data_IF_300073676885
#
_entry.id   IF_300073676885
#
_cell.length_a   1.000
_cell.length_b   1.000
_cell.length_c   1.000
_cell.angle_alpha   90.00
_cell.angle_beta   90.00
_cell.angle_gamma   90.00
#
_symmetry.space_group_name_H-M   'P 1'
#
loop_
_entity.id
_entity.type
_entity.pdbx_description
1 polymer ?
#
# COMPACT_ATOMS: atom_id res chain seq x y z
N UNK A 1 -16.07 16.23 -28.99
CA UNK A 1 -16.15 15.90 -30.31
C UNK A 1 -17.86 15.28 -29.97
N UNK A 2 -18.41 14.73 -30.83
CA UNK A 2 -19.35 14.15 -30.85
C UNK A 2 -19.30 12.86 -31.48
N UNK A 3 -19.38 11.31 -31.35
CA UNK A 3 -18.98 10.53 -31.50
C UNK A 3 -19.85 10.04 -33.09
N UNK A 4 -19.85 9.72 -34.09
CA UNK A 4 -20.15 9.62 -35.30
C UNK A 4 -20.98 7.89 -35.91
N UNK A 5 -21.94 8.24 -36.24
CA UNK A 5 -22.43 6.96 -37.40
C UNK A 5 -21.21 6.03 -37.86
N UNK A 6 -21.12 4.79 -37.88
CA UNK A 6 -19.88 4.00 -39.01
C UNK A 6 -21.31 3.35 -40.24
N UNK A 7 -20.29 3.59 -41.02
CA UNK A 7 -21.40 3.57 -42.25
C UNK A 7 -20.43 3.01 -43.48
N UNK A 8 -19.04 3.88 -43.52
CA UNK A 8 -17.98 2.81 -44.62
C UNK A 8 -16.74 1.85 -43.56
N UNK A 9 -17.25 0.32 -44.22
CA UNK A 9 -15.98 -0.18 -43.59
C UNK A 9 -15.34 -0.69 -44.44
N UNK A 10 -13.78 -0.64 -44.18
CA UNK A 10 -13.34 -1.58 -44.84
C UNK A 10 -12.10 -2.47 -44.29
N UNK A 11 -11.60 -3.40 -44.72
CA UNK A 11 -10.63 -4.55 -44.49
C UNK A 11 -9.96 -3.86 -43.35
N UNK A 12 -9.44 -2.90 -43.26
CA UNK A 12 -8.04 -2.83 -42.48
C UNK A 12 -9.19 -2.45 -41.18
N UNK A 13 -10.88 -2.11 -41.04
CA UNK A 13 -11.53 -2.12 -39.59
C UNK A 13 -11.93 -3.51 -38.94
N UNK A 14 -11.97 -4.43 -39.83
CA UNK A 14 -12.22 -6.01 -39.85
C UNK A 14 -11.13 -6.61 -39.12
N UNK A 15 -10.34 -6.13 -39.03
CA UNK A 15 -9.30 -6.91 -38.48
C UNK A 15 -8.79 -6.14 -37.01
N UNK A 16 -9.12 -4.61 -36.78
CA UNK A 16 -9.37 -4.07 -35.51
C UNK A 16 -10.45 -4.85 -35.06
N UNK A 17 -11.25 -4.80 -35.04
CA UNK A 17 -12.63 -5.18 -34.76
C UNK A 17 -12.67 -6.96 -34.17
N UNK A 18 -12.00 -8.08 -34.71
CA UNK A 18 -11.75 -9.37 -34.67
C UNK A 18 -10.43 -9.30 -33.76
N UNK A 19 -9.64 -8.71 -33.85
CA UNK A 19 -8.44 -8.36 -33.03
C UNK A 19 -9.17 -7.77 -31.27
N UNK A 20 -9.93 -6.96 -31.38
CA UNK A 20 -10.82 -6.61 -30.22
C UNK A 20 -11.29 -7.31 -29.54
N UNK A 21 -12.68 -8.32 -30.61
CA UNK A 21 -13.48 -8.97 -29.92
C UNK A 21 -12.79 -10.59 -29.66
N UNK A 22 -11.80 -10.85 -30.33
CA UNK A 22 -11.23 -12.14 -29.43
C UNK A 22 -10.27 -11.88 -28.10
N UNK A 23 -9.92 -10.69 -28.25
CA UNK A 23 -8.62 -10.20 -26.76
C UNK A 23 -9.42 -10.79 -25.03
N UNK A 24 -10.60 -10.81 -25.08
CA UNK A 24 -11.24 -10.96 -23.81
C UNK A 24 -11.37 -12.10 -23.04
N UNK A 25 -11.34 -13.55 -24.24
CA UNK A 25 -11.40 -14.42 -24.00
C UNK A 25 -9.80 -14.79 -24.13
N UNK A 26 -9.02 -14.45 -24.92
CA UNK A 26 -7.49 -15.17 -24.29
C UNK A 26 -6.98 -14.16 -23.19
N UNK A 27 -7.49 -13.06 -22.63
CA UNK A 27 -6.77 -12.66 -21.57
C UNK A 27 -7.67 -13.51 -20.47
N UNK A 28 -9.15 -13.79 -20.45
CA UNK A 28 -9.44 -15.07 -19.53
C UNK A 28 -8.65 -15.98 -19.50
N UNK A 29 -7.78 -16.52 -20.15
CA UNK A 29 -7.31 -18.11 -20.25
C UNK A 29 -6.07 -17.64 -19.78
N UNK A 30 -5.65 -16.37 -19.81
CA UNK A 30 -4.19 -16.35 -19.17
C UNK A 30 -4.28 -15.75 -17.56
N UNK A 31 -5.52 -15.06 -17.29
CA UNK A 31 -5.63 -14.86 -15.87
C UNK A 31 -6.03 -15.92 -15.23
N UNK A 32 -6.93 -17.02 -15.89
CA UNK A 32 -7.45 -18.22 -15.04
C UNK A 32 -6.09 -18.71 -14.79
N UNK A 33 -5.25 -19.05 -15.93
CA UNK A 33 -3.54 -20.23 -15.59
C UNK A 33 -2.85 -18.67 -14.77
N UNK A 34 -3.49 -17.83 -13.95
CA UNK A 34 -2.25 -16.57 -13.80
C UNK A 34 -1.14 -16.17 -13.83
N UNK A 35 -0.88 -16.00 -15.37
CA UNK A 35 -0.18 -15.35 -16.47
C UNK A 35 -0.86 -14.07 -16.50
N UNK A 36 -0.36 -13.18 -15.47
CA UNK A 36 -0.77 -11.68 -15.13
C UNK A 36 0.07 -10.94 -16.55
N UNK A 37 1.37 -11.45 -16.60
CA UNK A 37 2.34 -10.74 -17.68
C UNK A 37 1.83 -10.82 -19.17
N UNK A 38 1.38 -12.14 -18.98
CA UNK A 38 1.15 -12.79 -20.94
C UNK A 38 -0.17 -11.99 -21.34
N UNK A 39 -0.93 -11.58 -20.38
CA UNK A 39 -2.13 -11.07 -20.30
C UNK A 39 -2.09 -9.37 -20.72
N UNK A 40 -1.36 -8.50 -20.11
CA UNK A 40 -0.53 -7.67 -20.06
C UNK A 40 -0.16 -7.28 -21.54
N UNK A 41 0.74 -8.00 -21.80
CA UNK A 41 1.18 -8.25 -23.35
C UNK A 41 0.46 -8.33 -24.55
N UNK A 42 -0.63 -9.21 -24.05
CA UNK A 42 -2.08 -8.97 -25.37
C UNK A 42 -2.72 -7.82 -25.51
N UNK A 43 -2.84 -7.34 -24.11
CA UNK A 43 -3.89 -6.15 -24.26
C UNK A 43 -2.94 -4.70 -25.03
N UNK A 44 -1.84 -5.11 -24.63
CA UNK A 44 -0.59 -4.11 -25.53
C UNK A 44 -0.45 -4.14 -27.27
N UNK A 45 -0.92 -5.77 -27.26
CA UNK A 45 -0.80 -5.52 -28.58
C UNK A 45 -2.39 -5.45 -29.42
N UNK A 46 -2.92 -5.15 -28.98
CA UNK A 46 -4.37 -4.09 -28.97
C UNK A 46 -3.85 -2.81 -29.24
N UNK A 47 -3.34 -1.93 -28.20
CA UNK A 47 -3.08 -1.00 -28.19
C UNK A 47 -2.29 -0.43 -29.82
N UNK A 48 -0.83 -1.60 -29.69
CA UNK A 48 -0.35 -1.30 -30.69
C UNK A 48 -0.76 -0.81 -32.25
N UNK A 49 -1.95 -2.14 -32.16
CA UNK A 49 -2.87 -2.33 -33.48
C UNK A 49 -3.50 -1.07 -33.98
N UNK A 50 -4.20 -0.72 -32.55
CA UNK A 50 -4.75 1.22 -32.62
C UNK A 50 -4.05 2.07 -33.62
N UNK A 51 -2.82 1.71 -32.73
CA UNK A 51 -1.46 3.12 -33.44
C UNK A 51 -1.93 2.97 -34.05
N UNK A 52 -1.57 1.46 -35.00
CA UNK A 52 -1.05 1.27 -36.45
C UNK A 52 -2.31 1.51 -37.12
N UNK A 53 -3.63 1.26 -36.92
CA UNK A 53 -4.74 1.82 -37.47
C UNK A 53 -4.95 3.23 -37.66
N UNK A 54 -4.49 4.15 -36.89
CA UNK A 54 -4.56 5.67 -36.44
C UNK A 54 -3.27 6.00 -38.18
N UNK A 55 -2.57 5.03 -37.85
CA UNK A 55 -1.54 5.79 -38.99
C UNK A 55 -1.81 5.43 -40.54
N UNK A 56 -2.64 3.92 -40.66
CA UNK A 56 -2.95 3.57 -41.65
C UNK A 56 -4.57 4.24 -42.15
N UNK A 57 -5.30 4.97 -41.50
CA UNK A 57 -6.32 5.49 -41.67
C UNK A 57 -6.46 7.00 -41.92
N UNK A 58 -5.02 7.56 -41.28
CA UNK A 58 -4.80 8.91 -41.01
C UNK A 58 -5.84 9.86 -40.89
N UNK A 59 -6.63 9.78 -39.87
CA UNK A 59 -7.45 10.28 -39.23
C UNK A 59 -7.61 11.51 -39.39
N UNK A 60 -6.18 12.27 -39.38
CA UNK A 60 -6.00 13.58 -39.89
C UNK A 60 -6.16 14.66 -41.56
N UNK A 61 -6.06 13.56 -42.22
CA UNK A 61 -5.64 13.35 -43.68
C UNK A 61 -7.64 13.64 -44.28
N UNK A 62 -7.93 12.26 -43.72
CA UNK A 62 -9.31 12.10 -43.84
C UNK A 62 -10.69 13.68 -42.89
N UNK A 63 -9.99 14.04 -42.13
CA UNK A 63 -10.65 15.09 -41.58
C UNK A 63 -10.50 16.73 -42.27
N UNK A 64 -9.48 16.80 -43.51
CA UNK A 64 -9.34 17.65 -44.39
C UNK A 64 -10.58 17.44 -45.43
N UNK A 65 -10.80 16.79 -46.12
CA UNK A 65 -11.52 15.95 -47.24
C UNK A 65 -12.91 15.75 -46.76
N UNK A 66 -14.08 17.20 -47.30
CA UNK A 66 -15.53 16.76 -46.25
C UNK A 66 -16.76 15.59 -47.27
N UNK A 67 -15.94 14.78 -48.50
CA UNK A 67 -15.99 13.76 -48.93
C UNK A 67 -16.13 12.47 -48.11
N UNK A 68 -15.05 12.31 -47.43
CA UNK A 68 -14.64 11.32 -46.51
C UNK A 68 -15.17 10.98 -45.09
N UNK A 69 -16.00 12.14 -44.78
CA UNK A 69 -16.60 12.46 -43.24
C UNK A 69 -17.09 11.12 -42.52
N UNK A 70 -17.67 10.43 -43.57
CA UNK A 70 -18.30 9.44 -43.22
C UNK A 70 -17.54 8.22 -42.79
N UNK A 71 -16.06 8.52 -43.61
CA UNK A 71 -14.91 7.18 -43.52
C UNK A 71 -14.25 7.77 -42.07
N UNK A 72 -13.58 8.73 -41.50
CA UNK A 72 -13.32 9.34 -40.56
C UNK A 72 -14.52 9.33 -39.32
N UNK A 73 -15.66 9.08 -39.92
CA UNK A 73 -16.56 8.78 -38.87
C UNK A 73 -16.75 7.47 -38.58
N UNK A 74 -16.63 6.30 -39.18
CA UNK A 74 -15.79 4.88 -39.04
C UNK A 74 -14.96 4.78 -38.13
N UNK A 75 -13.79 5.80 -38.68
CA UNK A 75 -12.13 5.44 -38.11
C UNK A 75 -12.94 5.51 -36.16
N UNK A 76 -12.87 6.77 -36.17
CA UNK A 76 -12.94 7.44 -34.31
C UNK A 76 -13.99 6.49 -34.22
N UNK A 77 -15.03 6.02 -34.35
CA UNK A 77 -15.81 5.11 -33.67
C UNK A 77 -15.50 3.83 -33.43
N UNK A 78 -14.58 3.58 -34.57
CA UNK A 78 -13.52 1.94 -33.98
C UNK A 78 -12.54 2.01 -33.07
N UNK A 79 -12.07 3.37 -33.05
CA UNK A 79 -10.50 4.03 -31.99
C UNK A 79 -11.29 3.78 -30.87
N UNK A 80 -12.26 4.94 -30.96
CA UNK A 80 -13.26 4.87 -29.22
C UNK A 80 -13.95 3.52 -28.80
N UNK A 81 -14.33 2.78 -29.81
CA UNK A 81 -14.24 1.28 -28.94
C UNK A 81 -13.23 0.55 -28.57
N UNK A 82 -12.43 0.70 -29.86
CA UNK A 82 -11.02 -0.19 -28.94
C UNK A 82 -10.52 0.07 -27.67
N UNK A 83 -10.16 1.46 -27.52
CA UNK A 83 -10.19 2.30 -26.19
C UNK A 83 -11.20 2.11 -24.94
N UNK A 84 -11.96 2.23 -24.93
CA UNK A 84 -12.91 1.34 -24.27
C UNK A 84 -12.98 -0.20 -24.09
N UNK A 85 -12.67 -0.67 -25.21
CA UNK A 85 -12.20 -2.56 -24.40
C UNK A 85 -11.23 -2.12 -23.85
N UNK A 86 -9.80 -1.82 -24.48
CA UNK A 86 -8.65 -1.46 -23.45
C UNK A 86 -9.02 -1.02 -21.87
N UNK A 87 -9.38 -0.05 -21.78
CA UNK A 87 -9.45 0.57 -20.54
C UNK A 87 -10.64 -0.62 -19.66
N UNK A 88 -11.52 -1.64 -20.07
CA UNK A 88 -12.09 -2.69 -19.51
C UNK A 88 -11.09 -3.72 -18.76
N UNK A 89 -10.32 -4.00 -19.62
CA UNK A 89 -9.25 -5.07 -19.42
C UNK A 89 -8.04 -4.59 -18.54
N UNK A 90 -7.60 -3.44 -18.57
CA UNK A 90 -6.68 -3.13 -18.06
C UNK A 90 -7.41 -2.68 -16.40
N UNK A 91 -8.35 -2.65 -16.25
CA UNK A 91 -8.85 -2.34 -14.92
C UNK A 91 -8.53 -3.32 -13.52
N UNK A 92 -7.82 -4.81 -13.49
CA UNK A 92 -7.73 -5.39 -12.72
C UNK A 92 -5.98 -5.35 -12.72
N UNK A 93 -5.32 -4.41 -13.77
CA UNK A 93 -4.05 -4.03 -13.92
C UNK A 93 -3.93 -2.43 -13.27
N UNK A 94 -4.76 -1.92 -13.20
CA UNK A 94 -4.54 -0.27 -13.08
C UNK A 94 -5.95 0.57 -12.33
N UNK A 95 -6.83 0.20 -11.73
CA UNK A 95 -8.27 0.83 -10.79
C UNK A 95 -8.54 2.18 -11.09
N UNK A 96 -7.42 2.97 -11.27
CA UNK A 96 -7.85 4.44 -11.78
C UNK A 96 -7.91 4.94 -12.83
N UNK A 97 -6.86 4.51 -13.90
CA UNK A 97 -6.78 4.80 -15.19
C UNK A 97 -8.03 4.56 -16.03
N UNK A 98 -9.25 3.04 -15.94
CA UNK A 98 -9.84 3.33 -16.48
C UNK A 98 -10.64 4.29 -16.75
N UNK A 99 -11.18 4.91 -15.16
CA UNK A 99 -12.32 5.65 -14.67
C UNK A 99 -12.01 6.89 -15.91
N UNK A 100 -10.49 7.41 -15.56
CA UNK A 100 -10.09 8.64 -16.37
C UNK A 100 -10.84 8.48 -17.54
N UNK A 101 -10.27 7.21 -18.46
CA UNK A 101 -10.45 6.94 -20.05
C UNK A 101 -12.07 6.98 -19.85
N UNK A 102 -12.78 6.33 -19.55
CA UNK A 102 -14.48 6.39 -19.13
C UNK A 102 -14.83 8.06 -19.09
N UNK A 103 -14.29 8.87 -18.60
CA UNK A 103 -14.73 9.69 -17.88
C UNK A 103 -14.36 10.78 -19.14
N UNK A 104 -13.27 10.77 -19.84
CA UNK A 104 -12.98 11.41 -20.90
C UNK A 104 -14.08 11.05 -22.76
N UNK A 105 -14.06 9.76 -22.63
CA UNK A 105 -14.74 9.01 -23.75
C UNK A 105 -16.92 9.12 -23.35
N UNK A 106 -16.54 9.60 -22.20
CA UNK A 106 -18.42 9.99 -21.71
C UNK A 106 -18.82 8.71 -22.34
N UNK A 107 -18.49 7.48 -21.88
CA UNK A 107 -19.52 6.24 -21.85
C UNK A 107 -20.32 6.03 -20.04
N UNK A 108 -21.22 5.14 -20.21
CA UNK A 108 -22.24 5.07 -19.43
C UNK A 108 -21.38 3.84 -18.85
N UNK A 109 -21.07 4.16 -17.23
CA UNK A 109 -21.39 3.06 -16.63
C UNK A 109 -21.82 1.75 -16.91
N UNK A 110 -22.78 1.09 -17.32
CA UNK A 110 -23.13 0.10 -17.99
C UNK A 110 -22.10 -0.41 -18.76
N UNK A 111 -21.50 0.19 -19.76
CA UNK A 111 -20.51 -0.18 -20.27
C UNK A 111 -18.87 -0.52 -20.03
N UNK A 112 -18.79 -0.10 -19.25
CA UNK A 112 -17.77 -0.51 -18.58
C UNK A 112 -17.28 -1.88 -17.44
N UNK A 113 -18.44 -3.22 -17.34
CA UNK A 113 -18.07 -3.87 -17.50
C UNK A 113 -17.62 -5.40 -18.32
N UNK A 114 -16.48 -6.12 -17.79
CA UNK A 114 -16.57 -7.43 -18.52
C UNK A 114 -17.45 -7.67 -19.98
N UNK A 115 -18.64 -8.36 -19.25
CA UNK A 115 -20.00 -8.61 -19.95
C UNK A 115 -20.40 -7.60 -21.19
N UNK A 116 -19.85 -6.16 -20.92
CA UNK A 116 -20.49 -5.22 -21.84
C UNK A 116 -19.10 -5.57 -23.21
N UNK A 117 -18.07 -6.50 -23.21
CA UNK A 117 -17.31 -6.68 -24.08
C UNK A 117 -17.61 -6.62 -25.96
N UNK A 118 -18.65 -6.30 -25.85
CA UNK A 118 -19.25 -6.56 -27.57
C UNK A 118 -18.73 -5.45 -28.54
N UNK A 119 -18.26 -5.43 -29.51
CA UNK A 119 -18.08 -3.93 -30.53
C UNK A 119 -19.37 -3.37 -30.97
N UNK A 120 -19.75 -2.11 -30.38
CA UNK A 120 -20.64 -1.59 -31.36
C UNK A 120 -21.53 -1.12 -30.19
N UNK A 121 -21.61 -1.08 -29.34
CA UNK A 121 -21.99 -0.93 -27.57
C UNK A 121 -22.04 0.46 -27.85
N UNK A 122 -21.46 1.36 -28.07
CA UNK A 122 -21.15 2.72 -27.94
C UNK A 122 -22.63 3.44 -28.40
N UNK A 123 -23.30 4.04 -27.79
CA UNK A 123 -24.34 5.19 -28.78
C UNK A 123 -23.78 5.91 -29.20
N UNK A 124 -24.17 6.40 -30.81
CA UNK A 124 -24.31 7.24 -31.32
C UNK A 124 -24.16 8.52 -30.76
N UNK A 125 -23.75 9.53 -31.11
CA UNK A 125 -23.77 11.17 -30.63
C UNK A 125 -23.24 10.91 -29.01
N UNK A 126 -22.42 10.44 -28.40
CA UNK A 126 -21.47 10.32 -27.25
C UNK A 126 -20.72 11.85 -27.20
N UNK A 127 -20.78 12.24 -26.39
CA UNK A 127 -19.72 13.62 -26.25
C UNK A 127 -18.73 13.17 -25.57
N UNK A 128 -17.62 13.16 -26.92
CA UNK A 128 -16.11 12.84 -25.60
C UNK A 128 -15.63 14.49 -25.11
N UNK A 129 -15.02 14.31 -23.92
CA UNK A 129 -14.71 15.33 -22.80
C UNK A 129 -13.54 15.56 -23.29
N UNK A 130 -12.46 17.03 -23.39
CA UNK A 130 -11.06 16.97 -23.32
C UNK A 130 -10.98 16.76 -22.03
N UNK A 131 -9.95 15.83 -21.35
CA UNK A 131 -9.59 15.49 -20.06
C UNK A 131 -8.05 16.20 -20.30
N UNK A 132 -7.35 15.49 -18.66
CA UNK A 132 -6.26 15.81 -18.05
C UNK A 132 -5.56 14.80 -19.41
N UNK A 133 -4.02 14.98 -19.18
CA UNK A 133 -3.39 13.89 -19.67
C UNK A 133 -2.77 12.54 -18.25
N UNK A 134 -3.33 11.30 -18.88
CA UNK A 134 -3.74 10.07 -18.18
C UNK A 134 -2.32 9.78 -17.46
N UNK A 135 -1.10 9.88 -18.49
CA UNK A 135 0.01 9.13 -18.55
C UNK A 135 1.05 10.29 -18.66
N UNK A 136 1.24 11.59 -17.31
CA UNK A 136 2.36 12.13 -18.02
C UNK A 136 3.86 11.33 -17.79
N UNK A 137 4.67 11.80 -18.70
CA UNK A 137 6.39 11.53 -19.10
C UNK A 137 6.77 11.85 -17.45
N UNK A 138 6.82 10.50 -17.03
CA UNK A 138 7.79 10.16 -15.63
C UNK A 138 9.02 11.58 -15.73
N UNK A 139 9.66 11.93 -14.79
CA UNK A 139 10.66 12.39 -14.70
C UNK A 139 11.41 11.26 -13.34
N UNK A 140 12.32 10.71 -13.99
CA UNK A 140 12.91 9.51 -13.44
C UNK A 140 14.06 10.02 -12.20
N UNK A 141 14.59 11.25 -12.30
CA UNK A 141 15.37 11.79 -11.29
C UNK A 141 14.58 12.80 -10.42
N UNK A 142 13.05 13.57 -10.65
CA UNK A 142 12.64 13.62 -9.33
C UNK A 142 11.71 12.97 -8.83
N UNK A 143 11.45 11.21 -9.80
CA UNK A 143 10.69 10.81 -8.81
C UNK A 143 11.74 9.65 -7.68
N UNK A 144 12.87 9.88 -8.25
CA UNK A 144 13.96 8.81 -7.65
C UNK A 144 14.60 10.08 -6.31
N UNK A 145 14.54 11.50 -6.32
CA UNK A 145 14.50 11.91 -4.92
C UNK A 145 13.47 11.96 -4.26
N UNK A 146 12.30 11.63 -4.59
CA UNK A 146 11.07 12.07 -3.87
C UNK A 146 10.94 10.32 -3.21
N UNK A 147 11.62 9.68 -3.72
CA UNK A 147 11.96 7.88 -2.54
C UNK A 147 12.90 8.13 -2.04
N UNK A 148 13.61 8.88 -2.59
CA UNK A 148 14.99 8.93 -1.30
C UNK A 148 14.28 10.12 0.20
N UNK A 149 13.62 11.15 -0.06
CA UNK A 149 12.92 11.90 0.86
C UNK A 149 12.18 10.89 2.10
N UNK A 150 11.31 10.35 1.13
CA UNK A 150 10.34 9.37 1.76
C UNK A 150 11.28 8.61 3.17
N UNK A 151 12.18 7.92 2.29
CA UNK A 151 12.92 6.56 3.39
C UNK A 151 13.89 7.84 3.75
N UNK A 152 13.85 9.11 4.03
CA UNK A 152 14.38 9.51 4.92
C UNK A 152 13.58 10.47 6.15
N UNK A 153 12.21 10.46 5.78
CA UNK A 153 11.16 10.51 6.89
C UNK A 153 10.60 9.57 7.65
N UNK A 154 11.14 8.08 7.64
CA UNK A 154 10.56 6.97 8.56
C UNK A 154 11.99 7.01 8.97
N UNK A 155 13.05 7.86 9.13
CA UNK A 155 14.09 7.61 9.75
C UNK A 155 14.66 8.99 10.39
N UNK A 156 13.56 9.67 10.68
CA UNK A 156 13.59 10.95 12.03
C UNK A 156 13.84 10.21 13.72
N UNK A 157 15.36 10.14 14.03
CA UNK A 157 15.02 10.00 15.17
C UNK A 157 14.48 11.36 15.96
N UNK A 158 13.57 11.45 16.81
CA UNK A 158 12.84 12.50 17.54
C UNK A 158 13.49 12.32 18.70
N UNK A 159 14.69 13.56 18.52
CA UNK A 159 15.66 14.10 19.66
C UNK A 159 14.95 14.27 20.55
N UNK A 160 14.68 14.03 22.14
CA UNK A 160 14.45 14.33 23.10
C UNK A 160 15.61 15.09 23.83
N UNK A 161 14.77 16.88 24.69
CA UNK A 161 15.37 17.74 24.90
C UNK A 161 16.48 16.80 26.77
N UNK A 162 17.27 17.26 27.26
CA UNK A 162 17.62 17.18 28.31
C UNK A 162 16.64 17.28 29.61
N UNK A 163 15.99 18.48 29.55
CA UNK A 163 14.78 18.15 30.46
C UNK A 163 13.80 17.34 30.37
N UNK A 164 13.36 16.69 28.79
CA UNK A 164 12.31 15.76 28.97
C UNK A 164 13.21 14.46 29.62
N UNK A 165 13.98 13.94 29.60
CA UNK A 165 14.49 13.44 29.99
C UNK A 165 15.04 13.58 31.46
N UNK A 166 14.91 13.86 32.07
CA UNK A 166 15.02 14.78 33.53
C UNK A 166 13.80 14.58 34.47
N UNK A 167 12.42 14.48 33.47
CA UNK A 167 11.10 14.20 33.99
C UNK A 167 11.26 12.67 34.11
N UNK A 168 12.10 12.18 33.60
CA UNK A 168 11.75 10.20 34.14
C UNK A 168 12.74 10.23 34.90
N UNK A 169 12.44 9.58 35.99
CA UNK A 169 12.81 9.19 37.40
C UNK A 169 13.51 7.52 37.51
N UNK A 170 14.72 7.52 36.58
CA UNK A 170 15.23 5.90 36.60
C UNK A 170 16.21 5.67 37.52
N UNK A 171 15.52 4.34 38.43
CA UNK A 171 16.18 3.70 40.08
C UNK A 171 16.94 2.73 39.73
N UNK A 172 17.42 2.46 40.49
CA UNK A 172 17.92 0.60 40.60
C UNK A 172 16.83 0.22 41.87
N UNK A 173 16.63 -1.18 41.40
CA UNK A 173 15.37 -1.84 42.20
C UNK A 173 16.00 -3.23 42.55
N UNK A 174 15.80 -3.56 43.24
CA UNK A 174 16.04 -5.53 43.87
C UNK A 174 15.03 -6.36 44.41
N UNK A 175 14.93 -7.53 43.29
CA UNK A 175 13.93 -8.15 43.18
C UNK A 175 13.96 -9.07 45.07
N UNK A 176 12.81 -8.80 44.93
CA UNK A 176 12.80 -9.88 46.38
C UNK A 176 12.40 -11.20 46.34
N UNK A 177 11.11 -10.85 45.63
CA UNK A 177 9.63 -12.01 45.12
C UNK A 177 9.59 -12.00 43.76
N UNK A 178 9.51 -12.99 42.97
CA UNK A 178 9.16 -13.25 41.74
C UNK A 178 8.23 -14.56 41.30
N UNK A 179 6.89 -14.49 40.95
CA UNK A 179 5.86 -14.80 40.76
C UNK A 179 5.38 -14.70 39.26
N UNK A 180 4.69 -16.40 38.92
CA UNK A 180 4.30 -16.03 38.02
C UNK A 180 2.66 -15.45 37.79
N UNK A 181 2.16 -15.19 36.77
CA UNK A 181 1.08 -14.64 37.08
C UNK A 181 -0.26 -15.62 36.37
N UNK A 182 -0.76 -16.32 37.34
CA UNK A 182 -1.96 -16.99 37.00
C UNK A 182 -2.80 -16.56 35.60
N UNK A 183 -3.12 -17.10 35.07
CA UNK A 183 -3.81 -16.85 33.56
C UNK A 183 -2.89 -16.46 32.60
N UNK A 184 -2.07 -16.00 32.90
CA UNK A 184 -0.50 -15.88 31.72
C UNK A 184 0.81 -16.86 31.72
N UNK A 185 1.33 -16.91 30.64
CA UNK A 185 2.48 -17.46 30.16
C UNK A 185 3.74 -16.57 29.67
N UNK A 186 3.20 -15.26 30.10
CA UNK A 186 3.97 -14.34 29.50
C UNK A 186 4.54 -13.12 30.78
N UNK A 187 3.99 -13.09 31.40
CA UNK A 187 4.04 -12.77 32.76
C UNK A 187 4.25 -12.42 34.23
N UNK A 188 5.42 -11.74 35.07
CA UNK A 188 5.87 -12.28 36.04
C UNK A 188 5.94 -11.31 36.93
N UNK A 189 4.98 -11.57 38.07
CA UNK A 189 5.09 -10.78 38.97
C UNK A 189 6.18 -10.03 40.03
N UNK A 190 6.95 -9.29 40.15
CA UNK A 190 7.93 -9.16 41.05
C UNK A 190 7.56 -8.15 42.06
N UNK A 191 8.17 -7.87 43.07
CA UNK A 191 8.32 -7.21 44.37
C UNK A 191 9.29 -6.70 44.70
N UNK A 192 9.74 -5.64 44.16
CA UNK A 192 11.29 -4.94 44.01
C UNK A 192 11.29 -4.11 45.33
N UNK A 193 12.64 -4.41 46.13
CA UNK A 193 12.68 -2.86 47.14
C UNK A 193 13.31 -1.71 45.81
N UNK A 194 13.00 -0.80 46.45
CA UNK A 194 13.55 0.39 45.63
C UNK A 194 13.90 1.41 47.09
N UNK A 195 15.56 1.40 47.57
CA UNK A 195 15.78 2.25 49.20
C UNK A 195 15.00 1.38 50.58
N UNK A 196 14.34 2.34 51.12
CA UNK A 196 13.13 1.50 51.91
C UNK A 196 11.75 1.22 51.33
N UNK A 197 11.55 1.79 50.39
CA UNK A 197 10.09 1.23 49.53
C UNK A 197 10.33 -0.06 49.16
N UNK A 198 9.52 -0.54 49.13
CA UNK A 198 8.81 -1.96 48.20
C UNK A 198 7.47 -1.25 47.52
N UNK A 199 7.73 -2.02 46.21
CA UNK A 199 6.96 -1.77 44.87
C UNK A 199 6.77 -3.08 44.39
N UNK A 200 5.17 -3.29 43.39
CA UNK A 200 5.25 -4.34 42.57
C UNK A 200 4.70 -4.02 41.29
N UNK A 201 5.40 -4.73 40.13
CA UNK A 201 5.73 -4.58 39.19
C UNK A 201 6.10 -5.75 38.11
N UNK A 202 5.11 -5.68 36.98
CA UNK A 202 4.32 -7.07 36.25
C UNK A 202 5.33 -6.70 34.93
N UNK A 203 6.30 -7.43 34.59
CA UNK A 203 7.24 -7.42 33.51
C UNK A 203 6.72 -8.93 32.47
N UNK A 204 6.59 -8.16 31.36
CA UNK A 204 6.77 -9.42 30.41
C UNK A 204 7.30 -10.21 30.03
N UNK A 205 8.33 -10.60 30.92
CA UNK A 205 10.17 -11.69 30.89
C UNK A 205 10.04 -13.22 30.73
N UNK A 206 8.62 -13.79 31.20
CA UNK A 206 8.40 -14.51 31.80
C UNK A 206 8.58 -16.13 30.23
N UNK A 207 9.06 -15.47 29.28
CA UNK A 207 9.37 -16.34 27.83
C UNK A 207 11.34 -16.79 28.02
N UNK A 208 11.38 -15.33 28.65
CA UNK A 208 13.20 -15.57 28.64
C UNK A 208 13.94 -15.79 30.62
N UNK A 209 13.05 -15.57 31.12
CA UNK A 209 13.72 -15.93 32.70
C UNK A 209 12.55 -16.63 33.85
N UNK A 210 12.97 -17.32 34.14
CA UNK A 210 12.63 -17.76 35.55
C UNK A 210 12.15 -17.00 36.65
N UNK A 211 10.97 -17.36 37.50
CA UNK A 211 10.83 -16.66 38.55
C UNK A 211 12.42 -16.52 39.79
N UNK A 212 12.83 -17.32 39.64
CA UNK A 212 13.92 -18.35 40.90
C UNK A 212 15.52 -17.06 40.05
N UNK A 213 15.38 -16.81 39.01
CA UNK A 213 16.49 -16.41 38.40
C UNK A 213 16.59 -14.80 39.13
N UNK A 214 15.26 -14.49 39.11
CA UNK A 214 15.02 -13.08 39.41
C UNK A 214 15.49 -12.52 40.31
N UNK A 215 15.11 -13.49 41.79
CA UNK A 215 15.44 -12.94 42.82
C UNK A 215 16.84 -12.78 43.21
N UNK A 216 17.01 -11.71 43.80
CA UNK A 216 18.25 -10.99 44.74
C UNK A 216 19.35 -9.84 43.17
N UNK A 217 18.36 -10.08 41.81
CA UNK A 217 19.20 -9.29 40.82
C UNK A 217 18.43 -7.91 41.47
N UNK A 218 19.42 -6.92 40.70
CA UNK A 218 19.36 -5.50 40.53
C UNK A 218 18.92 -5.05 39.50
N UNK A 219 17.95 -4.39 39.31
CA UNK A 219 17.36 -3.72 37.79
C UNK A 219 17.34 -2.53 38.04
N UNK A 220 16.95 -2.08 36.70
CA UNK A 220 16.83 -0.85 36.01
C UNK A 220 15.15 -0.26 35.91
N UNK A 221 14.76 0.64 36.54
CA UNK A 221 13.25 0.65 36.61
C UNK A 221 13.02 2.08 36.80
N UNK A 222 11.97 2.11 35.57
CA UNK A 222 11.16 3.64 35.53
C UNK A 222 10.21 3.87 36.62
N UNK A 223 10.44 4.55 37.93
CA UNK A 223 9.96 5.11 39.14
C UNK A 223 8.69 5.89 39.33
N UNK A 224 8.47 6.64 38.20
CA UNK A 224 7.29 7.59 37.98
C UNK A 224 6.77 7.48 36.96
N UNK A 225 6.16 6.12 36.84
CA UNK A 225 5.30 5.89 35.83
C UNK A 225 4.20 5.80 36.53
N UNK A 226 2.65 6.31 35.62
CA UNK A 226 1.43 6.36 36.11
C UNK A 226 1.25 4.17 36.27
N UNK A 227 0.84 4.00 37.57
CA UNK A 227 0.50 2.40 37.76
C UNK A 227 -0.20 1.88 36.65
N UNK A 228 -0.41 0.85 36.30
CA UNK A 228 -1.05 -0.17 35.05
C UNK A 228 -1.59 -0.95 35.19
N UNK A 229 -3.03 -1.62 35.27
CA UNK A 229 -3.33 -2.78 35.88
C UNK A 229 -3.64 -3.79 34.25
N UNK A 230 -2.20 -4.81 34.55
CA UNK A 230 -1.88 -5.80 34.06
C UNK A 230 -2.78 -7.42 34.43
N UNK A 231 -3.74 -7.61 33.39
CA UNK A 231 -5.17 -8.85 33.85
C UNK A 231 -4.84 -8.76 35.71
N UNK A 232 -5.66 -7.57 35.94
CA UNK A 232 -6.19 -7.07 37.10
C UNK A 232 -4.89 -7.40 38.22
N UNK A 233 -3.78 -6.75 37.87
CA UNK A 233 -2.72 -6.83 38.88
C UNK A 233 -2.18 -5.80 38.70
N UNK A 234 -2.03 -4.70 39.42
CA UNK A 234 -1.61 -3.60 39.70
C UNK A 234 0.16 -3.14 39.26
N UNK A 235 0.35 -2.82 38.24
CA UNK A 235 2.06 -2.81 38.07
C UNK A 235 2.36 -0.98 38.29
N UNK A 236 3.08 -0.61 39.47
CA UNK A 236 3.89 0.65 39.84
C UNK A 236 4.99 1.25 39.35
N UNK A 237 5.13 0.67 38.06
CA UNK A 237 6.49 0.74 36.83
C UNK A 237 6.91 0.58 36.11
N UNK A 238 7.73 0.42 35.43
CA UNK A 238 8.31 -0.60 34.10
C UNK A 238 9.97 -0.56 34.44
N UNK A 239 9.70 -1.89 34.38
CA UNK A 239 11.44 -2.40 34.15
C UNK A 239 12.09 -2.40 32.45
N UNK A 240 13.17 -2.00 32.45
CA UNK A 240 13.79 -1.89 31.40
C UNK A 240 14.58 -2.83 30.77
N UNK A 241 14.36 -3.44 29.92
CA UNK A 241 15.43 -4.52 29.31
C UNK A 241 15.52 -4.23 27.50
N UNK A 242 16.49 -5.05 27.34
CA UNK A 242 17.33 -4.93 25.90
C UNK A 242 17.01 -5.97 24.83
N UNK A 243 16.04 -6.10 23.98
CA UNK A 243 15.80 -7.35 22.92
C UNK A 243 16.16 -6.81 21.46
N UNK A 244 16.34 -8.43 20.90
CA UNK A 244 17.46 -8.83 19.64
C UNK A 244 16.78 -9.75 19.08
N UNK A 245 16.52 -10.27 18.03
CA UNK A 245 15.89 -11.20 17.45
C UNK A 245 16.19 -12.63 18.50
N UNK A 246 15.19 -13.05 18.88
CA UNK A 246 14.89 -14.50 20.01
C UNK A 246 15.82 -13.85 21.11
N UNK A 247 16.67 -12.87 21.99
CA UNK A 247 17.08 -12.83 23.08
C UNK A 247 16.83 -11.25 23.46
N UNK A 248 16.97 -11.58 24.96
CA UNK A 248 16.42 -10.12 26.07
C UNK A 248 16.92 -10.49 27.07
N UNK A 249 17.33 -9.05 27.46
CA UNK A 249 18.30 -8.83 28.55
C UNK A 249 17.64 -8.25 29.58
N UNK A 250 17.80 -8.03 30.94
CA UNK A 250 17.36 -7.03 32.00
C UNK A 250 18.56 -6.43 31.96
N UNK A 251 18.25 -4.66 31.86
CA UNK A 251 19.38 -3.91 32.00
C UNK A 251 19.87 -3.58 33.66
N UNK A 252 20.79 -4.00 33.84
CA UNK A 252 21.52 -3.90 35.34
C UNK A 252 22.71 -3.16 35.16
N UNK A 253 23.33 -2.57 36.28
CA UNK A 253 24.31 -1.59 36.70
C UNK A 253 25.39 -2.80 36.57
N UNK A 254 26.80 -2.29 36.00
CA UNK A 254 28.10 -3.05 35.93
C UNK A 254 28.99 -3.20 37.66
N UNK A 255 28.44 -2.70 38.14
CA UNK A 255 28.90 -2.80 39.89
C UNK A 255 27.64 -3.03 41.31
N UNK A 256 27.56 -3.57 42.02
CA UNK A 256 26.91 -3.16 43.22
C UNK A 256 26.64 -1.87 43.26
N UNK A 257 25.20 -1.66 43.44
CA UNK A 257 24.49 -0.43 43.69
C UNK A 257 23.98 -0.52 44.81
N UNK A 258 23.73 0.47 45.80
CA UNK A 258 22.15 0.07 46.57
C UNK A 258 20.95 0.53 45.97
N UNK A 259 20.65 -0.15 46.37
CA UNK A 259 18.80 -0.40 45.96
C UNK A 259 18.66 1.81 46.19
N UNK A 260 17.35 1.70 45.19
CA UNK A 260 17.25 2.98 45.50
C UNK A 260 17.89 4.02 44.75
N UNK A 261 19.14 4.07 44.33
CA UNK A 261 20.35 4.75 43.86
C UNK A 261 19.34 5.43 42.54
N UNK A 262 19.52 6.69 42.11
CA UNK A 262 19.06 7.55 40.57
C UNK A 262 19.71 6.89 39.50
N UNK A 263 19.62 7.28 38.58
CA UNK A 263 20.36 6.93 37.57
C UNK A 263 20.30 8.58 36.48
N UNK A 264 21.43 9.10 36.21
CA UNK A 264 21.69 10.32 35.86
C UNK A 264 22.08 10.49 34.48
#
# INVERSE_FOLDING_TARGET
GILPKPSQKEEVDDDLITTAQNLPKTVEEYMDKLQFSNALIEIWKLVRRANKYIDETMPWVLAKDESKKERLGTVLYNLTEALRFIAVLISPFMPNTPKKIFEQLGVEENLTTWESLKFGLLKEGTKVKRGEIIFPRIDVNKELVAIEEKAKEEKKIDYITIEEFAKIQLRVAEILEAERVEGSDKLIKMKLKVGEETRQIVGGIARYYTPEELIGKKIIIVYNLEPKKLKGIESQGMLLAASTEGKMSLLTVDRDIESGAKIS
#
